data_IF_707478072976
#
_entry.id   IF_707478072976
#
_cell.length_a   1.000
_cell.length_b   1.000
_cell.length_c   1.000
_cell.angle_alpha   90.00
_cell.angle_beta   90.00
_cell.angle_gamma   90.00
#
_symmetry.space_group_name_H-M   'P 1'
#
loop_
_entity.id
_entity.type
_entity.pdbx_description
1 polymer ?
#
# COMPACT_ATOMS: atom_id res chain seq x y z
N UNK A 1 7.94 62.66 14.21
CA UNK A 1 9.02 62.69 12.90
C UNK A 1 8.35 60.83 12.78
N UNK A 2 7.87 60.93 11.45
CA UNK A 2 7.31 59.09 11.03
C UNK A 2 8.74 58.32 10.72
N UNK A 3 9.12 57.20 11.83
CA UNK A 3 9.83 56.14 11.73
C UNK A 3 9.67 56.08 10.00
N UNK A 4 10.70 56.11 8.84
CA UNK A 4 10.74 55.92 7.70
C UNK A 4 11.19 54.26 7.89
N UNK A 5 10.46 53.73 7.23
CA UNK A 5 10.79 52.07 7.16
C UNK A 5 12.71 51.93 7.74
N UNK A 6 12.81 51.13 8.00
CA UNK A 6 14.09 50.53 8.47
C UNK A 6 14.23 49.26 7.29
N UNK A 7 15.43 49.75 6.74
CA UNK A 7 15.84 48.80 5.47
C UNK A 7 16.47 47.76 6.21
N UNK A 8 15.84 46.30 6.21
CA UNK A 8 16.50 45.09 7.12
C UNK A 8 17.49 44.84 6.10
N UNK A 9 17.90 44.69 4.97
CA UNK A 9 18.55 44.26 3.82
C UNK A 9 19.89 45.04 4.15
N UNK A 10 20.19 46.57 4.28
CA UNK A 10 20.99 46.85 4.65
C UNK A 10 21.65 47.07 6.62
N UNK A 11 20.99 46.78 7.10
CA UNK A 11 20.96 46.89 8.06
C UNK A 11 21.55 45.99 9.57
N UNK A 12 21.25 44.90 8.77
CA UNK A 12 21.64 43.31 9.48
C UNK A 12 22.63 42.94 8.27
N UNK A 13 23.80 42.50 9.39
CA UNK A 13 24.55 41.73 9.20
C UNK A 13 24.73 40.32 9.60
N UNK A 14 24.65 39.06 8.36
CA UNK A 14 24.29 37.86 8.81
C UNK A 14 22.98 37.30 9.20
N UNK A 15 23.10 36.60 9.86
CA UNK A 15 21.59 35.78 10.27
C UNK A 15 20.31 36.51 11.21
N UNK A 16 19.19 37.12 11.63
CA UNK A 16 18.81 37.39 12.70
C UNK A 16 18.27 36.30 13.58
N UNK A 17 19.12 36.41 14.56
CA UNK A 17 18.50 35.21 16.21
C UNK A 17 17.04 35.34 16.32
N UNK A 18 16.81 34.02 16.73
CA UNK A 18 15.43 33.53 16.73
C UNK A 18 14.83 34.73 18.09
N UNK A 19 15.65 34.78 19.07
CA UNK A 19 15.27 35.74 20.14
C UNK A 19 14.57 36.97 19.35
N UNK A 20 15.25 37.53 18.06
CA UNK A 20 14.90 38.81 17.51
C UNK A 20 13.74 38.50 16.51
N UNK A 21 12.98 37.49 16.31
CA UNK A 21 12.01 36.87 15.19
C UNK A 21 12.46 36.51 13.85
N UNK A 22 14.24 36.51 13.75
CA UNK A 22 14.80 35.66 12.91
C UNK A 22 14.91 34.37 12.65
N UNK A 23 15.33 33.35 11.94
CA UNK A 23 15.78 31.74 11.96
C UNK A 23 16.70 31.36 12.37
N UNK A 24 17.75 32.48 12.48
CA UNK A 24 18.69 32.03 12.70
C UNK A 24 19.68 32.03 12.40
N UNK A 25 19.35 31.33 10.55
CA UNK A 25 19.86 30.49 9.62
C UNK A 25 19.98 31.51 8.19
N UNK A 26 21.56 31.25 8.06
CA UNK A 26 22.08 32.39 6.80
C UNK A 26 21.57 31.46 5.74
N UNK A 27 21.33 30.18 5.72
CA UNK A 27 21.13 29.24 4.26
C UNK A 27 20.34 28.30 4.59
N UNK A 28 19.67 27.35 3.79
CA UNK A 28 18.89 26.19 4.27
C UNK A 28 19.45 25.32 3.47
N UNK A 29 19.16 23.90 2.96
CA UNK A 29 18.88 22.85 1.79
C UNK A 29 17.97 22.85 1.30
N UNK A 30 17.88 22.71 0.17
CA UNK A 30 16.76 22.87 -0.80
C UNK A 30 16.16 21.39 -0.52
N UNK A 31 14.76 21.24 -0.49
CA UNK A 31 13.96 20.49 -0.38
C UNK A 31 13.90 19.87 1.13
N UNK A 32 14.44 20.32 2.34
CA UNK A 32 13.86 20.16 4.00
C UNK A 32 13.49 21.47 4.03
N UNK A 33 12.71 21.29 5.40
CA UNK A 33 12.30 21.85 6.14
C UNK A 33 12.85 22.73 7.32
N UNK A 34 12.12 23.74 7.82
CA UNK A 34 12.58 24.56 8.92
C UNK A 34 11.97 23.72 10.15
N UNK A 35 13.13 23.06 10.58
CA UNK A 35 12.91 22.27 12.18
C UNK A 35 13.32 23.17 13.20
N UNK A 36 12.60 23.11 14.52
CA UNK A 36 12.98 22.89 15.93
C UNK A 36 14.13 21.71 16.70
N UNK A 37 15.56 21.92 16.19
CA UNK A 37 16.72 21.21 16.83
C UNK A 37 16.47 21.34 18.54
N UNK A 38 16.18 22.26 18.90
CA UNK A 38 16.13 22.24 20.36
C UNK A 38 15.34 23.51 20.79
N UNK A 39 15.16 23.36 21.73
CA UNK A 39 13.91 24.73 22.64
C UNK A 39 14.28 25.92 21.70
N UNK A 40 15.70 26.61 21.91
CA UNK A 40 15.84 27.76 21.13
C UNK A 40 16.87 27.50 19.81
N UNK A 41 16.50 26.29 19.05
CA UNK A 41 17.48 26.54 17.51
C UNK A 41 16.57 26.09 16.79
N UNK A 42 16.59 27.09 15.83
CA UNK A 42 15.72 25.85 14.25
C UNK A 42 17.33 25.81 13.29
N UNK A 43 16.71 24.62 12.70
CA UNK A 43 17.66 23.87 11.73
C UNK A 43 16.90 23.63 10.11
N UNK A 44 17.62 23.50 9.18
CA UNK A 44 17.30 22.62 8.06
C UNK A 44 17.63 21.37 7.95
N UNK A 45 16.23 20.50 7.84
CA UNK A 45 16.30 19.36 8.14
C UNK A 45 15.26 18.69 7.30
N UNK A 46 15.69 17.28 6.79
CA UNK A 46 15.13 16.12 6.45
C UNK A 46 13.94 16.18 6.53
N UNK A 47 12.35 15.41 6.64
CA UNK A 47 11.32 15.18 6.60
C UNK A 47 11.75 13.53 6.90
N UNK A 48 11.56 13.46 8.49
CA UNK A 48 11.52 12.02 8.60
C UNK A 48 10.30 11.47 7.69
N UNK A 49 10.73 10.60 6.73
CA UNK A 49 9.54 9.64 5.47
C UNK A 49 8.75 8.54 6.25
N UNK A 50 9.86 8.19 7.69
CA UNK A 50 9.67 7.05 7.79
C UNK A 50 8.25 6.65 8.40
N UNK A 51 7.16 5.49 8.16
CA UNK A 51 6.02 5.17 8.02
C UNK A 51 4.95 6.40 6.98
N UNK A 52 5.11 6.97 6.76
CA UNK A 52 4.53 7.79 5.75
C UNK A 52 3.97 7.20 4.77
N UNK A 53 2.96 7.30 4.13
CA UNK A 53 2.03 6.71 3.18
C UNK A 53 2.64 7.57 1.52
N UNK A 54 3.81 6.83 1.50
CA UNK A 54 3.94 7.56 -0.23
C UNK A 54 3.49 7.42 -1.46
N UNK A 55 2.62 6.26 -1.85
CA UNK A 55 1.62 6.54 -2.62
C UNK A 55 0.29 5.39 -2.55
N UNK A 56 -0.76 5.16 -3.17
CA UNK A 56 -1.88 4.20 -3.05
C UNK A 56 -2.29 3.73 -4.26
N UNK A 57 -2.19 2.92 -4.44
CA UNK A 57 -2.70 2.00 -6.09
C UNK A 57 -3.97 1.26 -5.55
N UNK A 58 -5.23 1.03 -6.45
CA UNK A 58 -6.29 0.67 -6.36
C UNK A 58 -6.56 -0.65 -7.36
N UNK A 59 -7.27 -1.54 -7.60
CA UNK A 59 -7.90 -2.10 -8.54
C UNK A 59 -9.39 -2.97 -7.81
N UNK A 60 -10.54 -2.74 -9.24
CA UNK A 60 -11.78 -2.82 -8.29
C UNK A 60 -12.37 -3.05 -9.88
N UNK A 61 -13.54 -4.32 -9.14
CA UNK A 61 -14.06 -5.07 -10.07
C UNK A 61 -13.81 -6.43 -10.31
N UNK A 62 -13.45 -7.14 -11.53
CA UNK A 62 -12.85 -8.20 -11.59
C UNK A 62 -13.81 -8.83 -12.40
N UNK A 63 -13.32 -9.94 -13.27
CA UNK A 63 -14.33 -10.71 -14.27
C UNK A 63 -14.36 -11.97 -13.15
N UNK A 64 -15.69 -12.60 -13.27
CA UNK A 64 -15.78 -14.05 -12.36
C UNK A 64 -14.68 -15.09 -12.44
N UNK A 65 -13.71 -15.62 -12.09
CA UNK A 65 -13.54 -17.19 -12.38
C UNK A 65 -13.72 -18.16 -11.17
N UNK A 66 -14.17 -19.05 -11.89
CA UNK A 66 -14.52 -20.39 -11.12
C UNK A 66 -13.13 -21.33 -10.97
N UNK A 67 -12.89 -21.66 -9.99
CA UNK A 67 -11.80 -22.71 -9.53
C UNK A 67 -12.72 -23.48 -8.62
N UNK A 68 -12.18 -25.08 -9.02
CA UNK A 68 -12.65 -26.08 -8.73
C UNK A 68 -11.56 -26.81 -8.55
N UNK A 69 -10.60 -26.37 -7.78
CA UNK A 69 -9.42 -27.69 -7.49
C UNK A 69 -8.21 -27.09 -5.76
N UNK A 70 -8.07 -27.97 -5.26
CA UNK A 70 -7.50 -27.72 -4.32
C UNK A 70 -6.29 -27.16 -4.10
N UNK A 71 -5.29 -27.38 -5.44
CA UNK A 71 -4.51 -26.61 -6.21
C UNK A 71 -3.75 -25.05 -6.10
N UNK A 72 -3.53 -24.43 -5.27
CA UNK A 72 -3.46 -22.98 -4.86
C UNK A 72 -3.55 -22.28 -6.46
N UNK A 73 -4.32 -21.53 -7.19
CA UNK A 73 -3.79 -20.50 -8.18
C UNK A 73 -3.55 -19.28 -7.66
N UNK A 74 -2.45 -19.28 -8.74
CA UNK A 74 -1.65 -18.12 -8.44
C UNK A 74 -0.82 -16.93 -9.81
N UNK A 75 -1.93 -16.03 -10.41
CA UNK A 75 -2.96 -15.53 -9.71
C UNK A 75 -4.27 -16.62 -10.01
N UNK A 76 -5.45 -15.58 -9.13
CA UNK A 76 -6.63 -16.04 -9.89
C UNK A 76 -7.10 -15.83 -10.89
N UNK A 77 -6.74 -14.75 -11.16
CA UNK A 77 -6.85 -13.78 -12.43
C UNK A 77 -5.58 -13.19 -12.49
N UNK A 78 -5.34 -13.20 -14.41
CA UNK A 78 -4.14 -12.31 -14.92
C UNK A 78 -4.64 -11.27 -15.07
N UNK A 79 -5.93 -10.77 -15.26
CA UNK A 79 -6.61 -9.47 -15.28
C UNK A 79 -6.60 -8.52 -14.23
N UNK A 80 -6.57 -9.08 -13.18
CA UNK A 80 -7.47 -8.30 -11.52
C UNK A 80 -6.24 -8.17 -11.36
N UNK A 81 -5.56 -7.20 -10.93
CA UNK A 81 -4.07 -6.57 -9.99
C UNK A 81 -4.28 -4.86 -10.27
N UNK A 82 -3.80 -4.82 -9.06
CA UNK A 82 -3.39 -3.38 -8.95
C UNK A 82 -1.94 -3.48 -9.03
N UNK A 83 -1.07 -2.59 -9.56
CA UNK A 83 0.27 -1.90 -10.38
C UNK A 83 0.83 -0.80 -8.96
N UNK A 84 1.83 -1.19 -8.30
CA UNK A 84 2.57 -0.11 -7.86
C UNK A 84 4.42 -0.18 -8.11
N UNK A 85 4.68 0.40 -8.62
CA UNK A 85 6.35 0.79 -8.65
C UNK A 85 6.72 1.40 -7.25
N UNK A 86 7.44 0.71 -6.09
CA UNK A 86 8.11 1.43 -5.21
C UNK A 86 9.33 2.19 -5.32
N UNK A 87 9.22 3.87 -4.49
CA UNK A 87 10.26 4.02 -4.96
C UNK A 87 11.81 4.33 -4.24
N UNK A 88 11.35 3.24 -3.45
CA UNK A 88 12.98 2.73 -3.00
C UNK A 88 12.52 1.04 -2.22
N UNK A 89 14.12 0.40 -2.39
CA UNK A 89 14.03 -1.23 -1.71
C UNK A 89 13.92 -1.16 -0.29
N UNK A 90 13.95 -0.27 0.11
CA UNK A 90 13.87 -0.08 1.95
C UNK A 90 12.27 -0.13 2.21
N UNK A 91 11.22 0.49 1.44
CA UNK A 91 10.05 0.58 1.71
C UNK A 91 9.17 -0.86 1.67
N UNK A 92 7.89 -0.59 2.29
CA UNK A 92 7.10 -1.62 2.12
C UNK A 92 5.98 -1.32 2.02
N UNK A 93 5.13 -2.22 1.07
CA UNK A 93 4.35 -2.56 0.83
C UNK A 93 3.00 -3.00 1.38
N UNK A 94 2.12 -2.09 1.99
CA UNK A 94 1.05 -2.89 2.90
C UNK A 94 -0.16 -3.25 1.77
N UNK A 95 -0.87 -4.12 1.75
CA UNK A 95 -2.23 -4.54 0.95
C UNK A 95 -3.39 -4.64 1.45
N UNK A 96 -4.66 -4.24 1.44
CA UNK A 96 -5.54 -4.51 1.58
C UNK A 96 -6.91 -5.12 0.25
N UNK A 97 -7.53 -6.27 0.87
CA UNK A 97 -7.91 -6.73 0.02
C UNK A 97 -9.40 -7.38 0.29
N UNK A 98 -10.14 -6.92 -0.62
CA UNK A 98 -12.03 -7.98 -0.76
C UNK A 98 -12.24 -8.48 -1.43
N UNK A 99 -12.07 -10.03 -1.27
CA UNK A 99 -12.78 -10.84 -2.76
C UNK A 99 -14.35 -10.95 -2.89
N UNK A 100 -15.20 -10.82 -3.59
CA UNK A 100 -16.28 -11.37 -3.96
C UNK A 100 -16.23 -12.82 -4.19
N UNK A 101 -16.94 -13.55 -3.26
CA UNK A 101 -17.05 -14.97 -3.65
C UNK A 101 -18.57 -15.71 -3.86
N UNK A 102 -18.56 -16.77 -4.53
CA UNK A 102 -20.08 -17.17 -4.99
C UNK A 102 -19.57 -18.83 -4.26
N UNK A 103 -20.67 -19.61 -3.92
CA UNK A 103 -20.79 -20.88 -4.13
C UNK A 103 -21.80 -21.48 -4.33
N UNK A 104 -21.53 -22.78 -5.65
CA UNK A 104 -22.95 -23.35 -5.61
C UNK A 104 -23.07 -24.60 -5.05
N UNK A 105 -22.05 -25.24 -4.30
CA UNK A 105 -22.62 -26.26 -3.49
C UNK A 105 -22.30 -26.06 -2.29
N UNK A 106 -22.76 -26.83 -1.07
CA UNK A 106 -23.15 -27.19 0.14
C UNK A 106 -21.46 -27.87 0.38
N UNK A 107 -20.52 -27.60 1.31
CA UNK A 107 -18.87 -28.20 2.31
C UNK A 107 -17.84 -27.77 1.73
N UNK A 108 -18.63 -27.14 0.52
CA UNK A 108 -17.35 -26.10 -0.55
C UNK A 108 -16.51 -25.20 0.77
N UNK A 109 -14.81 -25.25 0.49
CA UNK A 109 -13.93 -24.21 1.50
C UNK A 109 -13.15 -23.80 0.21
N UNK A 110 -12.83 -22.71 0.67
CA UNK A 110 -11.79 -21.31 -0.37
C UNK A 110 -10.70 -21.11 0.74
N UNK A 111 -9.79 -20.96 -0.36
CA UNK A 111 -8.48 -20.03 0.80
C UNK A 111 -8.32 -18.83 -0.57
N UNK A 112 -8.11 -17.38 0.06
CA UNK A 112 -7.51 -16.41 -0.50
C UNK A 112 -7.09 -16.14 0.00
N UNK A 113 -6.15 -15.15 -0.61
CA UNK A 113 -4.60 -14.62 -0.15
C UNK A 113 -3.98 -13.50 -1.19
N UNK A 114 -3.53 -12.78 -0.59
CA UNK A 114 -2.25 -12.19 -2.26
C UNK A 114 -1.32 -13.03 -2.68
N UNK A 115 -1.17 -12.67 -3.87
CA UNK A 115 0.36 -13.18 -4.51
C UNK A 115 0.81 -11.73 -5.30
N UNK A 116 2.08 -11.79 -5.37
CA UNK A 116 2.39 -10.55 -6.42
C UNK A 116 3.68 -11.13 -7.54
N UNK A 117 3.93 -9.93 -8.79
CA UNK A 117 4.81 -10.13 -9.56
C UNK A 117 5.76 -9.32 -9.94
N UNK A 118 6.71 -9.35 -10.17
CA UNK A 118 7.44 -7.92 -10.42
C UNK A 118 7.75 -7.95 -11.91
N UNK A 119 7.72 -8.76 -12.82
CA UNK A 119 8.02 -9.14 -14.20
C UNK A 119 6.86 -9.13 -14.97
N UNK A 120 6.25 -8.22 -14.67
CA UNK A 120 4.62 -7.99 -15.64
C UNK A 120 3.76 -8.86 -15.51
N UNK A 121 3.68 -9.88 -14.70
CA UNK A 121 2.67 -10.61 -14.34
C UNK A 121 3.31 -12.05 -14.61
N UNK A 122 4.35 -12.36 -15.32
CA UNK A 122 5.03 -13.73 -15.79
C UNK A 122 4.58 -14.54 -15.41
N UNK A 123 5.44 -14.30 -13.93
CA UNK A 123 5.79 -15.13 -12.39
C UNK A 123 5.35 -14.60 -11.19
N UNK A 124 4.60 -15.04 -10.62
CA UNK A 124 3.67 -14.70 -9.53
C UNK A 124 4.03 -15.64 -8.42
N UNK A 125 4.26 -15.08 -7.24
CA UNK A 125 5.07 -15.31 -6.19
C UNK A 125 4.43 -15.04 -4.62
N UNK A 126 3.65 -16.16 -3.57
CA UNK A 126 3.43 -15.60 -2.67
C UNK A 126 4.70 -15.81 -1.17
N UNK A 127 5.68 -16.02 -1.44
CA UNK A 127 6.93 -16.18 -0.60
C UNK A 127 6.81 -14.72 -0.14
N UNK A 128 7.43 -14.68 1.62
CA UNK A 128 7.64 -13.23 1.80
C UNK A 128 6.14 -11.92 1.65
N UNK A 129 5.09 -12.58 1.65
CA UNK A 129 3.88 -11.74 2.05
C UNK A 129 3.68 -12.12 3.49
N UNK A 130 3.47 -11.18 4.68
CA UNK A 130 3.33 -11.59 5.60
C UNK A 130 1.69 -10.76 5.82
N UNK A 131 0.59 -12.04 6.18
CA UNK A 131 -0.74 -11.64 6.10
C UNK A 131 -1.37 -12.82 6.50
N UNK A 132 -2.48 -13.03 6.55
CA UNK A 132 -3.98 -14.04 6.93
C UNK A 132 -4.41 -14.52 5.81
N UNK A 133 -4.42 -15.03 5.03
CA UNK A 133 -5.31 -15.49 4.20
C UNK A 133 -6.86 -15.53 4.55
N UNK A 134 -7.61 -15.87 4.01
CA UNK A 134 -9.10 -15.33 4.58
C UNK A 134 -9.82 -17.12 3.98
N UNK A 135 -9.90 -17.52 5.04
CA UNK A 135 -10.65 -19.14 4.90
C UNK A 135 -12.20 -18.89 5.41
N UNK A 136 -12.83 -19.77 4.54
CA UNK A 136 -14.50 -19.78 4.83
C UNK A 136 -14.62 -21.43 4.10
N UNK A 137 -15.45 -22.07 5.22
CA UNK A 137 -15.91 -23.01 5.25
C UNK A 137 -17.74 -23.52 5.22
N UNK A 138 -18.78 -23.83 4.13
CA UNK A 138 -19.58 -23.90 4.48
C UNK A 138 -20.41 -24.96 4.86
N UNK A 139 -20.90 -25.17 5.60
CA UNK A 139 -22.01 -27.11 5.25
C UNK A 139 -23.98 -26.64 5.60
N UNK A 140 -24.31 -27.01 4.72
CA UNK A 140 -25.81 -26.96 4.46
C UNK A 140 -26.59 -25.82 3.59
N UNK A 141 -25.53 -25.06 3.04
CA UNK A 141 -26.18 -23.93 2.08
C UNK A 141 -25.91 -24.26 1.14
N UNK A 142 -26.95 -24.18 0.12
CA UNK A 142 -26.77 -24.69 -1.75
C UNK A 142 -26.26 -23.70 -2.63
N UNK A 143 -26.48 -22.59 -2.03
CA UNK A 143 -25.94 -20.84 -2.87
C UNK A 143 -25.51 -20.67 -1.60
N UNK A 144 -24.19 -19.71 -1.73
CA UNK A 144 -24.12 -18.68 -0.70
C UNK A 144 -23.17 -17.63 -1.81
N UNK A 145 -23.85 -16.16 -1.82
CA UNK A 145 -22.66 -15.02 -2.24
C UNK A 145 -22.39 -14.19 -0.85
N UNK A 146 -21.26 -14.10 -1.26
CA UNK A 146 -20.66 -13.30 -0.34
C UNK A 146 -19.63 -12.45 -0.98
N UNK A 147 -18.96 -11.18 0.27
CA UNK A 147 -17.90 -10.26 0.35
C UNK A 147 -16.96 -10.87 1.47
N UNK A 148 -15.55 -11.34 1.10
CA UNK A 148 -14.58 -12.21 1.56
C UNK A 148 -14.10 -10.79 2.05
N UNK A 149 -13.76 -9.88 3.08
CA UNK A 149 -12.64 -9.18 3.33
C UNK A 149 -11.68 -10.01 4.04
N UNK A 150 -10.34 -9.48 3.95
CA UNK A 150 -9.20 -9.91 4.35
C UNK A 150 -7.74 -8.70 4.44
N UNK A 151 -7.49 -8.87 5.95
CA UNK A 151 -6.61 -7.88 5.74
C UNK A 151 -4.97 -8.27 5.70
N UNK A 152 -4.67 -7.28 5.47
CA UNK A 152 -2.91 -6.96 4.93
C UNK A 152 -2.21 -8.11 4.63
N UNK A 153 -1.67 -8.31 3.44
CA UNK A 153 -0.71 -8.70 3.53
C UNK A 153 1.02 -7.36 3.26
N UNK A 154 1.74 -7.85 4.28
CA UNK A 154 2.91 -6.90 3.99
C UNK A 154 3.99 -7.36 3.16
N UNK A 155 4.82 -6.70 2.57
CA UNK A 155 5.73 -7.49 1.59
C UNK A 155 7.05 -6.57 1.84
N UNK A 156 7.86 -6.90 2.15
CA UNK A 156 9.27 -6.31 2.00
C UNK A 156 9.60 -6.00 0.38
N UNK A 157 9.64 -4.35 0.04
CA UNK A 157 10.28 -4.43 -0.99
C UNK A 157 11.72 -5.09 -1.49
N UNK A 158 11.79 -6.11 -2.74
CA UNK A 158 13.29 -6.67 -3.09
C UNK A 158 13.54 -5.22 -4.40
N UNK A 159 12.85 -5.05 -5.29
CA UNK A 159 13.27 -3.72 -6.33
C UNK A 159 12.18 -3.04 -6.40
N UNK A 160 12.79 -2.00 -7.25
CA UNK A 160 11.74 -0.75 -7.51
C UNK A 160 11.05 -0.88 -8.75
N UNK A 161 11.20 -2.30 -9.43
CA UNK A 161 10.30 -2.63 -10.29
C UNK A 161 8.55 -2.72 -10.60
N UNK A 162 8.01 -2.40 -11.03
CA UNK A 162 6.33 -2.40 -11.25
C UNK A 162 6.00 -3.36 -10.84
N UNK A 163 5.62 -3.46 -9.34
CA UNK A 163 5.08 -4.55 -8.72
C UNK A 163 2.99 -4.93 -9.39
N UNK A 164 2.98 -6.21 -9.61
CA UNK A 164 1.28 -6.22 -9.80
C UNK A 164 0.94 -7.13 -8.64
N UNK A 165 0.06 -6.54 -8.06
CA UNK A 165 -0.59 -7.12 -6.67
C UNK A 165 -1.72 -8.04 -6.88
N UNK A 166 -1.89 -8.97 -7.08
CA UNK A 166 -3.12 -9.59 -7.16
C UNK A 166 -3.52 -11.02 -6.01
N UNK A 167 -5.00 -11.38 -6.33
CA UNK A 167 -5.25 -12.48 -5.59
C UNK A 167 -4.95 -13.64 -5.55
N UNK A 168 -4.38 -14.85 -4.72
CA UNK A 168 -4.17 -16.25 -5.00
C UNK A 168 -5.40 -16.44 -4.40
N UNK A 169 -5.79 -17.96 -4.73
CA UNK A 169 -6.88 -18.61 -4.43
C UNK A 169 -6.89 -20.28 -4.22
N UNK A 170 -7.57 -20.87 -3.62
CA UNK A 170 -8.13 -22.66 -3.93
C UNK A 170 -9.49 -22.26 -3.36
N UNK A 171 -10.18 -23.72 -4.28
CA UNK A 171 -11.77 -24.39 -3.65
C UNK A 171 -11.04 -25.74 -3.43
N UNK A 172 -12.11 -26.68 -2.41
CA UNK A 172 -11.91 -27.80 -2.24
C UNK A 172 -13.35 -27.96 -2.05
N UNK A 173 -13.64 -29.62 -1.97
CA UNK A 173 -15.08 -30.00 -2.48
C UNK A 173 -16.21 -29.24 -3.01
N UNK A 174 -15.57 -29.21 -4.28
CA UNK A 174 -16.70 -28.13 -5.43
C UNK A 174 -16.28 -27.15 -5.56
N UNK A 175 -17.35 -25.62 -7.16
CA UNK A 175 -16.74 -24.94 -7.55
C UNK A 175 -16.66 -23.63 -6.72
N UNK A 176 -16.18 -22.53 -6.92
CA UNK A 176 -16.40 -21.74 -6.22
C UNK A 176 -16.14 -20.51 -7.21
N UNK A 177 -16.94 -19.05 -7.19
CA UNK A 177 -16.19 -18.48 -7.98
C UNK A 177 -15.64 -17.53 -7.63
N UNK A 178 -14.47 -17.21 -7.88
CA UNK A 178 -14.13 -15.75 -7.17
C UNK A 178 -14.17 -14.68 -8.21
N UNK A 179 -13.61 -13.21 -7.46
CA UNK A 179 -14.03 -12.08 -8.13
C UNK A 179 -15.78 -11.76 -8.83
N UNK A 180 -16.43 -12.92 -8.36
CA UNK A 180 -18.43 -12.63 -8.55
C UNK A 180 -18.50 -11.63 -8.23
N UNK A 181 -19.39 -10.87 -9.02
CA UNK A 181 -20.03 -10.09 -9.24
C UNK A 181 -19.78 -8.32 -9.36
N UNK A 182 -18.03 -8.36 -9.58
CA UNK A 182 -17.80 -7.38 -9.84
C UNK A 182 -17.22 -6.43 -8.80
N UNK A 183 -17.67 -6.87 -7.26
CA UNK A 183 -17.13 -5.75 -6.23
C UNK A 183 -15.55 -6.26 -5.52
N UNK A 184 -14.89 -7.13 -6.20
CA UNK A 184 -14.07 -7.32 -5.66
C UNK A 184 -12.80 -6.10 -5.22
N UNK A 185 -12.06 -5.45 -4.57
CA UNK A 185 -10.99 -4.92 -4.55
C UNK A 185 -9.67 -5.47 -3.79
N UNK A 186 -8.75 -4.47 -4.52
CA UNK A 186 -7.10 -4.55 -3.59
C UNK A 186 -6.88 -3.29 -3.40
N UNK A 187 -6.20 -2.98 -2.29
CA UNK A 187 -5.55 -1.37 -1.85
C UNK A 187 -4.26 -1.32 -1.40
N UNK A 188 -3.89 -1.05 -2.04
CA UNK A 188 -1.95 -0.91 -1.65
C UNK A 188 -1.23 0.49 -1.65
N UNK A 189 -0.61 0.39 -0.44
CA UNK A 189 -0.20 1.04 -0.10
C UNK A 189 1.16 1.28 0.29
N UNK A 190 2.48 2.10 -0.27
CA UNK A 190 3.86 1.87 0.13
C UNK A 190 4.12 3.14 0.83
N UNK A 191 4.93 2.23 2.03
CA UNK A 191 4.70 2.98 3.08
C UNK A 191 6.58 3.23 3.35
N UNK A 192 7.24 4.14 3.75
CA UNK A 192 8.41 4.59 3.77
C UNK A 192 9.24 4.01 4.97
N UNK A 193 10.08 3.58 4.96
CA UNK A 193 10.74 2.54 6.04
C UNK A 193 11.70 3.35 7.18
#
# INVERSE_FOLDING_TARGET
>A
MALSKIDVANMLTGATPLANGGTGLASGTSGQFLKFTGSTTLASAADNDTGKILQVQTAYGGSSVTINTTTLQNPISSSFYATITPNATSNKLIMYGVCDINYSNAGTYHDVGFCYSTDGGSNYVTTNLSGKSAKGYFTGVTRLEGTIGFTTGELTVASTNAHRISFNGLSGNGACDFLANGRSSIIVYEVAA
#
